data_IF_051217042769
#
_entry.id   IF_051217042769
#
_cell.length_a   1.000
_cell.length_b   1.000
_cell.length_c   1.000
_cell.angle_alpha   90.00
_cell.angle_beta   90.00
_cell.angle_gamma   90.00
#
_symmetry.space_group_name_H-M   'P 1'
#
loop_
_entity.id
_entity.type
_entity.pdbx_description
1 polymer ?
2 non-polymer ?
3 non-polymer ?
4 water ?
#
# COMPACT_ATOMS: atom_id res chain seq x y z
N UNK A 1 10.41 16.73 22.54
CA UNK A 1 11.48 16.47 21.58
C UNK A 1 11.51 17.56 20.52
N UNK A 2 10.33 18.07 20.17
CA UNK A 2 10.25 19.13 19.18
C UNK A 2 10.73 20.46 19.74
N UNK A 3 10.17 20.88 20.86
CA UNK A 3 10.47 22.21 21.43
C UNK A 3 11.87 22.31 22.04
N UNK A 4 12.32 21.23 22.67
CA UNK A 4 13.58 21.29 23.37
C UNK A 4 14.77 20.71 22.63
N UNK A 5 14.53 19.96 21.55
CA UNK A 5 15.61 19.36 20.77
C UNK A 5 15.50 19.61 19.27
N UNK A 6 14.40 20.24 18.84
CA UNK A 6 14.24 20.53 17.42
C UNK A 6 14.06 19.30 16.57
N UNK A 7 13.56 18.22 17.17
CA UNK A 7 13.31 17.00 16.42
C UNK A 7 11.86 17.03 15.92
N UNK A 8 11.68 16.94 14.61
CA UNK A 8 10.34 17.03 14.02
C UNK A 8 9.42 15.90 14.48
N UNK A 9 8.13 16.21 14.56
CA UNK A 9 7.14 15.27 15.04
C UNK A 9 7.16 13.91 14.33
N UNK A 10 7.37 13.89 13.02
CA UNK A 10 7.34 12.62 12.32
C UNK A 10 8.49 11.71 12.78
N UNK A 11 9.67 12.30 12.98
CA UNK A 11 10.81 11.51 13.45
C UNK A 11 10.63 11.15 14.93
N UNK A 12 10.20 12.13 15.72
CA UNK A 12 10.04 11.89 17.16
C UNK A 12 9.03 10.79 17.42
N UNK A 13 7.89 10.83 16.72
CA UNK A 13 6.87 9.82 16.88
C UNK A 13 7.35 8.44 16.46
N UNK A 14 8.16 8.40 15.40
CA UNK A 14 8.70 7.13 14.95
C UNK A 14 9.56 6.55 16.07
N UNK A 15 10.43 7.39 16.63
CA UNK A 15 11.35 6.92 17.66
C UNK A 15 10.59 6.42 18.88
N UNK A 16 9.57 7.16 19.32
CA UNK A 16 8.82 6.71 20.49
C UNK A 16 7.98 5.47 20.21
N UNK A 17 7.55 5.30 18.97
CA UNK A 17 6.85 4.08 18.61
C UNK A 17 7.79 2.87 18.68
N UNK A 18 9.05 3.07 18.28
CA UNK A 18 10.02 1.98 18.37
C UNK A 18 10.26 1.66 19.85
N UNK A 19 10.37 2.70 20.67
CA UNK A 19 10.54 2.50 22.11
C UNK A 19 9.39 1.67 22.68
N UNK A 20 8.16 2.08 22.36
CA UNK A 20 6.99 1.37 22.92
C UNK A 20 6.82 -0.05 22.39
N UNK A 21 7.27 -0.28 21.17
CA UNK A 21 7.19 -1.62 20.57
C UNK A 21 8.34 -2.51 21.03
N UNK A 22 9.22 -1.98 21.86
CA UNK A 22 10.35 -2.77 22.35
C UNK A 22 11.42 -3.00 21.30
N UNK A 23 11.54 -2.04 20.38
CA UNK A 23 12.54 -2.11 19.34
C UNK A 23 13.95 -1.99 19.90
N UNK A 24 14.94 -2.10 19.03
CA UNK A 24 16.34 -2.12 19.44
C UNK A 24 16.95 -0.74 19.67
N UNK A 25 17.81 -0.66 20.69
CA UNK A 25 18.60 0.54 20.93
C UNK A 25 19.32 0.94 19.65
N UNK A 26 19.81 -0.02 18.89
CA UNK A 26 20.50 0.40 17.69
C UNK A 26 19.60 1.18 16.74
N UNK A 27 18.34 0.76 16.62
CA UNK A 27 17.43 1.45 15.73
C UNK A 27 17.21 2.89 16.17
N UNK A 28 17.02 3.07 17.48
CA UNK A 28 16.79 4.41 18.04
C UNK A 28 18.00 5.32 17.84
N UNK A 29 19.19 4.77 18.14
CA UNK A 29 20.43 5.53 17.93
C UNK A 29 20.62 5.90 16.48
N UNK A 30 20.32 4.99 15.55
CA UNK A 30 20.50 5.30 14.15
C UNK A 30 19.58 6.44 13.73
N UNK A 31 18.31 6.37 14.13
CA UNK A 31 17.38 7.43 13.74
C UNK A 31 17.81 8.78 14.32
N UNK A 32 18.15 8.80 15.61
CA UNK A 32 18.51 10.04 16.26
C UNK A 32 19.79 10.62 15.71
N UNK A 33 20.78 9.78 15.42
CA UNK A 33 22.01 10.34 14.86
C UNK A 33 21.76 10.86 13.47
N UNK A 34 20.92 10.15 12.72
CA UNK A 34 20.63 10.60 11.38
C UNK A 34 19.85 11.92 11.35
N UNK A 35 19.04 12.24 12.36
CA UNK A 35 18.28 13.49 12.29
C UNK A 35 19.18 14.71 12.55
N UNK A 36 20.36 14.46 13.08
CA UNK A 36 21.34 15.50 13.25
C UNK A 36 21.43 16.07 14.63
N UNK A 37 21.66 17.38 14.68
CA UNK A 37 22.02 18.00 15.96
C UNK A 37 20.98 17.75 17.05
N UNK A 38 19.71 17.74 16.71
CA UNK A 38 18.70 17.55 17.72
C UNK A 38 18.78 16.16 18.30
N UNK A 39 18.98 15.19 17.43
CA UNK A 39 19.09 13.81 17.88
C UNK A 39 20.34 13.58 18.70
N UNK A 40 21.43 14.18 18.27
CA UNK A 40 22.67 14.09 19.02
C UNK A 40 22.50 14.68 20.41
N UNK A 41 21.83 15.84 20.49
CA UNK A 41 21.58 16.46 21.78
C UNK A 41 20.70 15.61 22.70
N UNK A 42 19.72 14.91 22.12
CA UNK A 42 18.88 14.05 22.93
C UNK A 42 19.67 12.86 23.45
N UNK A 43 20.52 12.28 22.59
CA UNK A 43 21.38 11.20 23.03
C UNK A 43 22.31 11.65 24.15
N UNK A 44 22.76 12.89 24.06
CA UNK A 44 23.66 13.45 25.07
C UNK A 44 22.93 13.61 26.38
N UNK A 45 21.67 14.07 26.32
CA UNK A 45 20.87 14.29 27.51
C UNK A 45 20.64 13.01 28.29
N UNK A 46 20.64 11.86 27.62
CA UNK A 46 20.44 10.61 28.32
C UNK A 46 21.64 10.21 29.17
N UNK A 47 22.79 10.83 28.93
CA UNK A 47 23.98 10.52 29.71
C UNK A 47 24.44 9.09 29.46
N UNK A 48 24.68 8.34 30.52
CA UNK A 48 25.11 6.95 30.36
C UNK A 48 23.95 5.96 30.31
N UNK A 49 22.75 6.45 30.54
CA UNK A 49 21.57 5.60 30.50
C UNK A 49 21.25 5.22 29.08
N UNK A 50 20.81 3.99 28.87
CA UNK A 50 20.35 3.57 27.56
C UNK A 50 19.33 4.57 27.07
N UNK A 51 19.41 4.92 25.79
CA UNK A 51 18.50 5.91 25.27
C UNK A 51 17.08 5.34 25.27
N UNK A 52 16.97 4.02 25.18
CA UNK A 52 15.68 3.35 25.25
C UNK A 52 15.05 3.51 26.64
N UNK A 53 15.85 3.28 27.66
CA UNK A 53 15.38 3.41 29.02
C UNK A 53 15.03 4.83 29.40
N UNK A 54 15.85 5.76 28.92
CA UNK A 54 15.65 7.18 29.15
C UNK A 54 14.32 7.63 28.55
N UNK A 55 14.06 7.26 27.30
CA UNK A 55 12.80 7.68 26.69
C UNK A 55 11.61 6.97 27.32
N UNK A 56 11.79 5.71 27.71
CA UNK A 56 10.72 4.98 28.39
C UNK A 56 10.32 5.74 29.66
N UNK A 57 11.31 6.20 30.40
CA UNK A 57 11.03 6.93 31.63
C UNK A 57 10.40 8.29 31.36
N UNK A 58 10.78 8.96 30.28
CA UNK A 58 10.18 10.23 29.94
C UNK A 58 8.70 10.02 29.59
N UNK A 59 8.40 8.94 28.88
CA UNK A 59 7.02 8.61 28.51
C UNK A 59 6.20 8.33 29.76
N UNK A 60 6.78 7.63 30.72
CA UNK A 60 6.09 7.33 31.98
C UNK A 60 5.84 8.63 32.74
N UNK A 61 6.82 9.52 32.74
CA UNK A 61 6.71 10.76 33.47
C UNK A 61 5.73 11.77 32.90
N UNK A 62 5.74 11.92 31.58
CA UNK A 62 5.02 13.00 30.90
C UNK A 62 3.90 12.55 30.00
N UNK A 63 3.91 11.27 29.63
CA UNK A 63 2.96 10.79 28.63
C UNK A 63 3.60 10.93 27.24
N UNK A 64 3.29 9.99 26.35
CA UNK A 64 3.91 9.96 25.02
C UNK A 64 3.73 11.26 24.24
N UNK A 65 2.50 11.76 24.21
CA UNK A 65 2.22 12.99 23.50
C UNK A 65 3.13 14.15 23.94
N UNK A 66 3.30 14.32 25.25
CA UNK A 66 4.12 15.39 25.75
C UNK A 66 5.61 15.17 25.47
N UNK A 67 6.03 13.90 25.44
CA UNK A 67 7.43 13.62 25.08
C UNK A 67 7.69 14.02 23.63
N UNK A 68 6.74 13.74 22.74
CA UNK A 68 6.89 14.17 21.36
C UNK A 68 7.01 15.68 21.30
N UNK A 69 6.11 16.39 21.98
CA UNK A 69 6.16 17.84 21.98
C UNK A 69 7.48 18.39 22.49
N UNK A 70 7.99 17.74 23.54
CA UNK A 70 9.26 18.09 24.21
C UNK A 70 10.46 17.83 23.28
N UNK B 1 11.55 8.09 -0.93
CA UNK B 1 10.78 7.69 0.23
C UNK B 1 10.08 8.90 0.88
N UNK B 2 10.72 10.08 0.85
CA UNK B 2 10.07 11.28 1.38
C UNK B 2 8.93 11.76 0.51
N UNK B 3 9.21 11.87 -0.78
CA UNK B 3 8.27 12.45 -1.72
C UNK B 3 7.08 11.55 -1.98
N UNK B 4 7.32 10.26 -2.12
CA UNK B 4 6.22 9.34 -2.43
C UNK B 4 5.51 8.85 -1.21
N UNK B 5 6.21 8.73 -0.08
CA UNK B 5 5.60 8.17 1.13
C UNK B 5 5.62 9.04 2.39
N UNK B 6 6.36 10.13 2.36
CA UNK B 6 6.41 11.00 3.51
C UNK B 6 7.26 10.44 4.64
N UNK B 7 8.19 9.55 4.29
CA UNK B 7 9.10 9.01 5.30
C UNK B 7 10.27 9.96 5.44
N UNK B 8 10.49 10.49 6.64
CA UNK B 8 11.57 11.45 6.88
C UNK B 8 12.93 10.83 6.63
N UNK B 9 13.88 11.65 6.17
CA UNK B 9 15.21 11.19 5.81
C UNK B 9 15.90 10.41 6.93
N UNK B 10 15.78 10.86 8.17
CA UNK B 10 16.42 10.15 9.28
C UNK B 10 15.97 8.71 9.39
N UNK B 11 14.69 8.50 9.11
CA UNK B 11 14.13 7.16 9.20
C UNK B 11 14.47 6.39 7.92
N UNK B 12 14.33 7.06 6.78
CA UNK B 12 14.58 6.40 5.49
C UNK B 12 16.02 5.91 5.39
N UNK B 13 16.97 6.76 5.75
CA UNK B 13 18.37 6.34 5.70
C UNK B 13 18.66 5.19 6.66
N UNK B 14 18.04 5.21 7.83
CA UNK B 14 18.19 4.10 8.76
C UNK B 14 17.68 2.78 8.15
N UNK B 15 16.52 2.86 7.51
CA UNK B 15 15.95 1.68 6.87
C UNK B 15 16.86 1.17 5.76
N UNK B 16 17.40 2.06 4.93
CA UNK B 16 18.23 1.61 3.82
C UNK B 16 19.52 0.99 4.30
N UNK B 17 20.03 1.46 5.44
CA UNK B 17 21.24 0.83 5.98
C UNK B 17 20.95 -0.58 6.45
N UNK B 18 19.76 -0.82 7.00
CA UNK B 18 19.40 -2.18 7.39
C UNK B 18 19.34 -3.05 6.13
N UNK B 19 18.76 -2.52 5.07
CA UNK B 19 18.68 -3.25 3.81
C UNK B 19 20.08 -3.64 3.31
N UNK B 20 20.99 -2.67 3.27
CA UNK B 20 22.34 -2.91 2.76
C UNK B 20 23.13 -3.87 3.63
N UNK B 21 22.81 -3.89 4.92
CA UNK B 21 23.49 -4.78 5.85
C UNK B 21 22.90 -6.17 5.87
N UNK B 22 21.87 -6.42 5.07
CA UNK B 22 21.23 -7.73 5.04
C UNK B 22 20.48 -8.04 6.31
N UNK B 23 20.00 -6.99 6.99
CA UNK B 23 19.25 -7.14 8.21
C UNK B 23 17.91 -7.83 8.01
N UNK B 24 17.23 -8.08 9.12
CA UNK B 24 15.97 -8.82 9.11
C UNK B 24 14.85 -8.06 8.43
N UNK B 25 14.03 -8.79 7.69
CA UNK B 25 12.85 -8.17 7.10
C UNK B 25 11.98 -7.57 8.21
N UNK B 26 11.86 -8.24 9.36
CA UNK B 26 10.99 -7.71 10.42
C UNK B 26 11.53 -6.42 11.03
N UNK B 27 12.84 -6.21 10.94
CA UNK B 27 13.42 -4.97 11.46
C UNK B 27 12.98 -3.86 10.54
N UNK B 28 13.08 -4.08 9.24
CA UNK B 28 12.58 -3.07 8.30
C UNK B 28 11.08 -2.82 8.48
N UNK B 29 10.32 -3.89 8.61
CA UNK B 29 8.88 -3.76 8.79
C UNK B 29 8.56 -3.00 10.05
N UNK B 30 9.25 -3.27 11.15
CA UNK B 30 8.93 -2.58 12.41
C UNK B 30 9.27 -1.08 12.35
N UNK B 31 10.36 -0.74 11.66
CA UNK B 31 10.69 0.67 11.51
C UNK B 31 9.65 1.38 10.67
N UNK B 32 9.28 0.80 9.54
CA UNK B 32 8.32 1.47 8.68
C UNK B 32 6.94 1.53 9.33
N UNK B 33 6.59 0.50 10.09
CA UNK B 33 5.32 0.51 10.81
C UNK B 33 5.31 1.64 11.81
N UNK B 34 6.46 1.88 12.44
CA UNK B 34 6.57 2.93 13.44
C UNK B 34 6.39 4.34 12.86
N UNK B 35 6.66 4.50 11.56
CA UNK B 35 6.49 5.80 10.90
C UNK B 35 5.01 6.11 10.69
N UNK B 36 4.20 5.07 10.58
CA UNK B 36 2.78 5.27 10.39
C UNK B 36 2.35 5.02 8.97
N UNK B 37 1.30 5.74 8.55
CA UNK B 37 0.69 5.57 7.23
C UNK B 37 1.64 5.45 6.06
N UNK B 38 2.61 6.38 5.98
CA UNK B 38 3.56 6.39 4.90
C UNK B 38 4.44 5.14 4.87
N UNK B 39 4.81 4.65 6.06
CA UNK B 39 5.56 3.41 6.16
C UNK B 39 4.74 2.22 5.65
N UNK B 40 3.50 2.16 6.09
CA UNK B 40 2.58 1.10 5.64
C UNK B 40 2.41 1.19 4.14
N UNK B 41 2.35 2.41 3.61
CA UNK B 41 2.25 2.59 2.17
C UNK B 41 3.42 1.98 1.40
N UNK B 42 4.63 2.19 1.90
CA UNK B 42 5.82 1.66 1.27
C UNK B 42 5.84 0.12 1.37
N UNK B 43 5.41 -0.40 2.51
CA UNK B 43 5.34 -1.85 2.70
C UNK B 43 4.39 -2.43 1.66
N UNK B 44 3.30 -1.71 1.40
CA UNK B 44 2.34 -2.17 0.40
C UNK B 44 2.91 -2.08 -1.01
N UNK B 45 3.70 -1.05 -1.29
CA UNK B 45 4.28 -0.83 -2.61
C UNK B 45 5.21 -1.96 -3.04
N UNK B 46 5.75 -2.69 -2.05
CA UNK B 46 6.61 -3.83 -2.31
C UNK B 46 5.85 -4.95 -3.00
N UNK B 47 4.53 -4.93 -2.85
CA UNK B 47 3.70 -5.94 -3.48
C UNK B 47 3.97 -7.31 -2.89
N UNK B 48 4.32 -8.27 -3.74
CA UNK B 48 4.59 -9.62 -3.26
C UNK B 48 6.07 -9.90 -3.06
N UNK B 49 6.90 -8.88 -3.29
CA UNK B 49 8.33 -8.94 -3.01
C UNK B 49 8.50 -8.60 -1.53
N UNK B 50 9.52 -9.14 -0.88
CA UNK B 50 9.74 -8.71 0.50
C UNK B 50 10.22 -7.27 0.43
N UNK B 51 9.97 -6.51 1.49
CA UNK B 51 10.36 -5.11 1.52
C UNK B 51 11.88 -4.96 1.35
N UNK B 52 12.64 -5.91 1.89
CA UNK B 52 14.09 -5.88 1.72
C UNK B 52 14.50 -6.05 0.25
N UNK B 53 13.89 -7.01 -0.43
CA UNK B 53 14.21 -7.23 -1.83
C UNK B 53 13.79 -6.03 -2.69
N UNK B 54 12.63 -5.49 -2.39
CA UNK B 54 12.10 -4.32 -3.11
C UNK B 54 13.04 -3.13 -2.99
N UNK B 55 13.48 -2.84 -1.76
CA UNK B 55 14.38 -1.71 -1.54
C UNK B 55 15.79 -1.94 -2.11
N UNK B 56 16.26 -3.17 -2.07
CA UNK B 56 17.54 -3.50 -2.67
C UNK B 56 17.50 -3.13 -4.14
N UNK B 57 16.40 -3.49 -4.80
CA UNK B 57 16.23 -3.20 -6.22
C UNK B 57 16.20 -1.69 -6.49
N UNK B 58 15.45 -0.96 -5.67
CA UNK B 58 15.39 0.50 -5.80
C UNK B 58 16.79 1.11 -5.69
N UNK B 59 17.57 0.65 -4.72
CA UNK B 59 18.92 1.18 -4.51
C UNK B 59 19.80 0.91 -5.73
N UNK B 60 19.72 -0.31 -6.24
CA UNK B 60 20.55 -0.71 -7.37
C UNK B 60 20.27 0.13 -8.61
N UNK B 61 19.03 0.57 -8.78
CA UNK B 61 18.67 1.34 -9.97
C UNK B 61 18.63 2.85 -9.78
N UNK B 62 18.70 3.31 -8.53
CA UNK B 62 18.61 4.74 -8.27
C UNK B 62 19.77 5.25 -7.45
N UNK B 63 20.24 4.42 -6.53
CA UNK B 63 21.27 4.82 -5.61
C UNK B 63 20.58 5.23 -4.32
N UNK B 64 21.31 5.14 -3.23
CA UNK B 64 20.78 5.40 -1.89
C UNK B 64 20.18 6.80 -1.73
N UNK B 65 20.93 7.83 -2.10
CA UNK B 65 20.43 9.18 -1.94
C UNK B 65 19.09 9.40 -2.62
N UNK B 66 18.97 8.93 -3.86
CA UNK B 66 17.74 9.10 -4.61
C UNK B 66 16.58 8.31 -4.00
N UNK B 67 16.87 7.12 -3.49
CA UNK B 67 15.84 6.32 -2.84
C UNK B 67 15.36 7.03 -1.57
N UNK B 68 16.29 7.60 -0.81
CA UNK B 68 15.89 8.37 0.36
C UNK B 68 14.94 9.53 -0.04
N UNK B 69 15.29 10.24 -1.10
CA UNK B 69 14.47 11.35 -1.55
C UNK B 69 13.08 10.88 -2.00
N UNK B 70 13.06 9.73 -2.67
CA UNK B 70 11.83 9.11 -3.14
C UNK B 70 10.93 8.62 -1.99
N UNK C 1 -20.45 -19.13 -12.54
CA UNK C 1 -19.69 -18.37 -13.53
C UNK C 1 -18.43 -19.12 -13.96
N UNK C 2 -17.81 -19.83 -13.04
CA UNK C 2 -16.61 -20.60 -13.40
C UNK C 2 -16.98 -21.87 -14.17
N UNK C 3 -17.95 -22.61 -13.66
CA UNK C 3 -18.34 -23.87 -14.29
C UNK C 3 -18.90 -23.67 -15.70
N UNK C 4 -19.83 -22.73 -15.83
CA UNK C 4 -20.50 -22.60 -17.11
C UNK C 4 -19.77 -21.74 -18.12
N UNK C 5 -19.06 -20.71 -17.64
CA UNK C 5 -18.46 -19.74 -18.54
C UNK C 5 -16.95 -19.63 -18.44
N UNK C 6 -16.34 -20.38 -17.52
CA UNK C 6 -14.90 -20.32 -17.40
C UNK C 6 -14.39 -18.99 -16.86
N UNK C 7 -15.23 -18.26 -16.15
CA UNK C 7 -14.80 -16.99 -15.55
C UNK C 7 -14.09 -17.31 -14.22
N UNK C 8 -12.82 -16.94 -14.08
CA UNK C 8 -12.05 -17.24 -12.86
C UNK C 8 -12.68 -16.65 -11.60
N UNK C 9 -12.55 -17.30 -10.44
CA UNK C 9 -13.17 -16.80 -9.19
C UNK C 9 -12.86 -15.35 -8.87
N UNK C 10 -11.60 -14.95 -9.08
CA UNK C 10 -11.18 -13.61 -8.72
C UNK C 10 -11.92 -12.57 -9.55
N UNK C 11 -12.12 -12.86 -10.83
CA UNK C 11 -12.88 -11.96 -11.69
C UNK C 11 -14.38 -12.01 -11.33
N UNK C 12 -14.93 -13.21 -11.19
CA UNK C 12 -16.36 -13.34 -10.86
C UNK C 12 -16.65 -12.63 -9.53
N UNK C 13 -15.78 -12.81 -8.53
CA UNK C 13 -15.99 -12.19 -7.24
C UNK C 13 -15.96 -10.68 -7.30
N UNK C 14 -15.05 -10.15 -8.12
CA UNK C 14 -15.00 -8.72 -8.32
C UNK C 14 -16.30 -8.23 -8.90
N UNK C 15 -16.74 -8.91 -9.96
CA UNK C 15 -17.97 -8.51 -10.62
C UNK C 15 -19.15 -8.52 -9.68
N UNK C 16 -19.28 -9.58 -8.87
CA UNK C 16 -20.44 -9.65 -7.98
C UNK C 16 -20.36 -8.59 -6.87
N UNK C 17 -19.14 -8.26 -6.45
CA UNK C 17 -18.99 -7.19 -5.47
C UNK C 17 -19.43 -5.85 -6.06
N UNK C 18 -19.13 -5.62 -7.34
CA UNK C 18 -19.56 -4.38 -7.96
C UNK C 18 -21.09 -4.37 -8.00
N UNK C 19 -21.69 -5.51 -8.36
CA UNK C 19 -23.14 -5.60 -8.37
C UNK C 19 -23.74 -5.25 -7.00
N UNK C 20 -23.24 -5.91 -5.96
CA UNK C 20 -23.80 -5.67 -4.63
C UNK C 20 -23.54 -4.25 -4.09
N UNK C 21 -22.46 -3.62 -4.54
CA UNK C 21 -22.15 -2.25 -4.13
C UNK C 21 -22.93 -1.22 -4.95
N UNK C 22 -23.71 -1.71 -5.91
CA UNK C 22 -24.51 -0.85 -6.74
C UNK C 22 -23.68 -0.09 -7.75
N UNK C 23 -22.58 -0.71 -8.18
CA UNK C 23 -21.71 -0.07 -9.16
C UNK C 23 -22.31 0.05 -10.55
N UNK C 24 -21.56 0.67 -11.45
CA UNK C 24 -22.05 0.89 -12.80
C UNK C 24 -22.13 -0.34 -13.69
N UNK C 25 -23.17 -0.38 -14.52
CA UNK C 25 -23.26 -1.39 -15.56
C UNK C 25 -22.00 -1.34 -16.43
N UNK C 26 -21.53 -0.14 -16.75
CA UNK C 26 -20.33 -0.05 -17.59
C UNK C 26 -19.16 -0.78 -16.97
N UNK C 27 -19.01 -0.69 -15.66
CA UNK C 27 -17.88 -1.34 -15.02
C UNK C 27 -17.97 -2.85 -15.15
N UNK C 28 -19.18 -3.38 -14.96
CA UNK C 28 -19.41 -4.82 -15.08
C UNK C 28 -19.18 -5.34 -16.50
N UNK C 29 -19.74 -4.63 -17.47
CA UNK C 29 -19.56 -4.95 -18.89
C UNK C 29 -18.09 -4.90 -19.28
N UNK C 30 -17.36 -3.89 -18.82
CA UNK C 30 -15.94 -3.80 -19.15
C UNK C 30 -15.16 -5.00 -18.60
N UNK C 31 -15.43 -5.37 -17.35
CA UNK C 31 -14.70 -6.48 -16.78
C UNK C 31 -15.03 -7.77 -17.54
N UNK C 32 -16.31 -8.00 -17.82
CA UNK C 32 -16.71 -9.23 -18.49
C UNK C 32 -16.19 -9.32 -19.91
N UNK C 33 -16.24 -8.21 -20.64
CA UNK C 33 -15.72 -8.24 -22.01
C UNK C 33 -14.21 -8.45 -21.99
N UNK C 34 -13.52 -7.85 -21.01
CA UNK C 34 -12.08 -7.99 -20.97
C UNK C 34 -11.66 -9.43 -20.65
N UNK C 35 -12.49 -10.17 -19.90
CA UNK C 35 -12.11 -11.53 -19.51
C UNK C 35 -12.17 -12.48 -20.71
N UNK C 36 -12.87 -12.07 -21.75
CA UNK C 36 -12.88 -12.85 -22.98
C UNK C 36 -14.19 -13.49 -23.31
N UNK C 37 -14.11 -14.61 -24.03
CA UNK C 37 -15.33 -15.16 -24.56
C UNK C 37 -16.29 -15.68 -23.49
N UNK C 38 -15.77 -16.05 -22.33
CA UNK C 38 -16.64 -16.51 -21.26
C UNK C 38 -17.46 -15.37 -20.73
N UNK C 39 -16.85 -14.20 -20.60
CA UNK C 39 -17.61 -13.04 -20.18
C UNK C 39 -18.66 -12.64 -21.21
N UNK C 40 -18.28 -12.72 -22.49
CA UNK C 40 -19.26 -12.43 -23.53
C UNK C 40 -20.42 -13.42 -23.48
N UNK C 41 -20.14 -14.68 -23.12
CA UNK C 41 -21.18 -15.70 -23.04
C UNK C 41 -22.17 -15.38 -21.96
N UNK C 42 -21.66 -14.94 -20.82
CA UNK C 42 -22.54 -14.53 -19.72
C UNK C 42 -23.43 -13.32 -20.10
N UNK C 43 -22.84 -12.38 -20.83
CA UNK C 43 -23.59 -11.23 -21.35
C UNK C 43 -24.67 -11.70 -22.30
N UNK C 44 -24.41 -12.75 -23.06
CA UNK C 44 -25.43 -13.28 -23.98
C UNK C 44 -26.54 -13.91 -23.16
N UNK C 45 -26.17 -14.59 -22.09
CA UNK C 45 -27.19 -15.24 -21.27
C UNK C 45 -28.13 -14.27 -20.60
N UNK C 46 -27.65 -13.07 -20.29
CA UNK C 46 -28.48 -12.07 -19.63
C UNK C 46 -29.62 -11.64 -20.54
N UNK C 47 -29.46 -11.91 -21.82
CA UNK C 47 -30.46 -11.61 -22.81
C UNK C 47 -31.05 -10.23 -22.64
N UNK C 48 -32.32 -10.20 -22.27
CA UNK C 48 -33.08 -8.98 -22.10
C UNK C 48 -32.50 -8.08 -21.02
N UNK C 49 -32.41 -8.64 -19.81
CA UNK C 49 -31.97 -7.92 -18.63
C UNK C 49 -30.62 -7.23 -18.74
N UNK C 50 -30.48 -6.09 -18.05
CA UNK C 50 -29.18 -5.44 -17.90
C UNK C 50 -28.34 -6.39 -17.07
N UNK C 51 -27.06 -6.52 -17.40
CA UNK C 51 -26.18 -7.48 -16.71
C UNK C 51 -26.22 -7.29 -15.20
N UNK C 52 -26.39 -6.05 -14.75
CA UNK C 52 -26.52 -5.78 -13.32
C UNK C 52 -27.76 -6.42 -12.71
N UNK C 53 -28.92 -6.16 -13.31
CA UNK C 53 -30.17 -6.75 -12.87
C UNK C 53 -30.14 -8.28 -12.98
N UNK C 54 -29.53 -8.79 -14.05
CA UNK C 54 -29.48 -10.22 -14.25
C UNK C 54 -28.69 -10.88 -13.15
N UNK C 55 -27.53 -10.33 -12.83
CA UNK C 55 -26.71 -10.91 -11.78
C UNK C 55 -27.36 -10.74 -10.39
N UNK C 56 -28.12 -9.67 -10.21
CA UNK C 56 -28.83 -9.46 -8.94
C UNK C 56 -29.82 -10.60 -8.77
N UNK C 57 -30.50 -10.94 -9.86
CA UNK C 57 -31.47 -12.01 -9.84
C UNK C 57 -30.78 -13.36 -9.59
N UNK C 58 -29.62 -13.58 -10.20
CA UNK C 58 -28.89 -14.83 -9.98
C UNK C 58 -28.47 -14.96 -8.52
N UNK C 59 -28.04 -13.84 -7.93
CA UNK C 59 -27.65 -13.85 -6.52
C UNK C 59 -28.87 -14.16 -5.64
N UNK C 60 -30.01 -13.56 -5.98
CA UNK C 60 -31.25 -13.76 -5.24
C UNK C 60 -31.62 -15.25 -5.21
N UNK C 61 -31.44 -15.93 -6.33
CA UNK C 61 -31.88 -17.32 -6.44
C UNK C 61 -30.84 -18.36 -6.00
N UNK C 62 -29.57 -18.08 -6.30
CA UNK C 62 -28.49 -19.03 -6.03
C UNK C 62 -27.59 -18.68 -4.85
N UNK C 63 -27.49 -17.39 -4.53
CA UNK C 63 -26.58 -16.94 -3.50
C UNK C 63 -25.21 -16.68 -4.12
N UNK C 64 -24.46 -15.75 -3.53
CA UNK C 64 -23.19 -15.33 -4.11
C UNK C 64 -22.23 -16.48 -4.36
N UNK C 65 -22.01 -17.32 -3.36
CA UNK C 65 -21.09 -18.45 -3.49
C UNK C 65 -21.40 -19.28 -4.73
N UNK C 66 -22.66 -19.64 -4.87
CA UNK C 66 -23.10 -20.48 -5.98
C UNK C 66 -23.01 -19.74 -7.32
N UNK C 67 -23.26 -18.43 -7.30
CA UNK C 67 -23.12 -17.68 -8.55
C UNK C 67 -21.67 -17.66 -9.02
N UNK C 68 -20.73 -17.43 -8.11
CA UNK C 68 -19.32 -17.48 -8.48
C UNK C 68 -18.97 -18.86 -9.06
N UNK C 69 -19.42 -19.93 -8.39
CA UNK C 69 -19.17 -21.27 -8.86
C UNK C 69 -19.74 -21.49 -10.27
N UNK C 70 -20.95 -21.00 -10.48
CA UNK C 70 -21.64 -21.14 -11.75
C UNK C 70 -20.94 -20.32 -12.86
N UNK D 1 0.22 -5.41 -12.04
CA UNK D 1 -0.89 -5.45 -11.11
C UNK D 1 -1.29 -6.89 -10.77
N UNK D 2 -1.15 -7.78 -11.74
CA UNK D 2 -1.47 -9.17 -11.44
C UNK D 2 -0.38 -9.82 -10.60
N UNK D 3 0.86 -9.64 -11.02
CA UNK D 3 1.98 -10.28 -10.35
C UNK D 3 2.19 -9.81 -8.93
N UNK D 4 2.12 -8.49 -8.72
CA UNK D 4 2.44 -7.95 -7.40
C UNK D 4 1.25 -7.67 -6.52
N UNK D 5 0.03 -7.66 -7.09
CA UNK D 5 -1.18 -7.36 -6.30
C UNK D 5 -2.33 -8.32 -6.49
N UNK D 6 -2.14 -9.32 -7.33
CA UNK D 6 -3.19 -10.28 -7.59
C UNK D 6 -4.45 -9.69 -8.20
N UNK D 7 -4.33 -8.58 -8.91
CA UNK D 7 -5.49 -8.01 -9.59
C UNK D 7 -5.58 -8.71 -10.95
N UNK D 8 -6.70 -9.39 -11.23
CA UNK D 8 -6.80 -10.10 -12.50
C UNK D 8 -6.75 -9.14 -13.69
N UNK D 9 -6.20 -9.60 -14.80
CA UNK D 9 -6.02 -8.79 -15.96
C UNK D 9 -7.31 -8.10 -16.40
N UNK D 10 -8.42 -8.83 -16.37
CA UNK D 10 -9.67 -8.22 -16.82
C UNK D 10 -10.04 -7.03 -15.96
N UNK D 11 -9.74 -7.11 -14.67
CA UNK D 11 -10.05 -6.00 -13.78
C UNK D 11 -8.99 -4.90 -13.91
N UNK D 12 -7.73 -5.29 -13.99
CA UNK D 12 -6.66 -4.32 -14.12
C UNK D 12 -6.79 -3.43 -15.36
N UNK D 13 -7.07 -4.05 -16.52
CA UNK D 13 -7.24 -3.31 -17.76
C UNK D 13 -8.44 -2.37 -17.68
N UNK D 14 -9.51 -2.82 -17.03
CA UNK D 14 -10.67 -1.95 -16.82
C UNK D 14 -10.26 -0.72 -16.00
N UNK D 15 -9.48 -0.94 -14.94
CA UNK D 15 -9.04 0.17 -14.12
C UNK D 15 -8.16 1.12 -14.89
N UNK D 16 -7.22 0.59 -15.69
CA UNK D 16 -6.34 1.49 -16.45
C UNK D 16 -7.10 2.28 -17.49
N UNK D 17 -8.17 1.71 -18.05
CA UNK D 17 -8.94 2.53 -19.00
C UNK D 17 -9.66 3.68 -18.28
N UNK D 18 -10.11 3.45 -17.05
CA UNK D 18 -10.72 4.53 -16.29
C UNK D 18 -9.67 5.62 -16.07
N UNK D 19 -8.46 5.21 -15.69
CA UNK D 19 -7.37 6.16 -15.49
C UNK D 19 -7.10 6.98 -16.75
N UNK D 20 -6.98 6.32 -17.90
CA UNK D 20 -6.68 7.01 -19.14
C UNK D 20 -7.81 7.91 -19.63
N UNK D 21 -9.04 7.63 -19.22
CA UNK D 21 -10.18 8.43 -19.63
C UNK D 21 -10.40 9.61 -18.70
N UNK D 22 -9.50 9.78 -17.72
CA UNK D 22 -9.65 10.85 -16.77
C UNK D 22 -10.82 10.61 -15.81
N UNK D 23 -11.11 9.33 -15.54
CA UNK D 23 -12.18 8.97 -14.64
C UNK D 23 -11.88 9.33 -13.19
N UNK D 24 -12.89 9.23 -12.36
CA UNK D 24 -12.79 9.65 -10.96
C UNK D 24 -12.03 8.69 -10.08
N UNK D 25 -11.29 9.24 -9.11
CA UNK D 25 -10.65 8.39 -8.12
C UNK D 25 -11.68 7.52 -7.40
N UNK D 26 -12.87 8.04 -7.13
CA UNK D 26 -13.90 7.24 -6.47
C UNK D 26 -14.20 5.96 -7.26
N UNK D 27 -14.20 6.07 -8.59
CA UNK D 27 -14.49 4.94 -9.45
C UNK D 27 -13.38 3.93 -9.36
N UNK D 28 -12.14 4.43 -9.44
CA UNK D 28 -11.01 3.53 -9.35
C UNK D 28 -11.00 2.81 -8.01
N UNK D 29 -11.27 3.57 -6.94
CA UNK D 29 -11.32 2.99 -5.61
C UNK D 29 -12.38 1.90 -5.45
N UNK D 30 -13.56 2.13 -6.01
CA UNK D 30 -14.63 1.16 -5.89
C UNK D 30 -14.30 -0.14 -6.65
N UNK D 31 -13.60 0.01 -7.77
CA UNK D 31 -13.24 -1.20 -8.54
C UNK D 31 -12.19 -2.01 -7.82
N UNK D 32 -11.15 -1.31 -7.36
CA UNK D 32 -10.09 -2.01 -6.64
C UNK D 32 -10.58 -2.58 -5.31
N UNK D 33 -11.49 -1.89 -4.62
CA UNK D 33 -12.06 -2.41 -3.37
C UNK D 33 -12.82 -3.71 -3.65
N UNK D 34 -13.51 -3.76 -4.79
CA UNK D 34 -14.26 -4.95 -5.13
C UNK D 34 -13.38 -6.19 -5.40
N UNK D 35 -12.10 -5.98 -5.72
CA UNK D 35 -11.18 -7.09 -5.94
C UNK D 35 -10.81 -7.76 -4.63
N UNK D 36 -10.82 -6.98 -3.55
CA UNK D 36 -10.51 -7.51 -2.24
C UNK D 36 -9.14 -7.07 -1.77
N UNK D 37 -8.49 -7.95 -1.02
CA UNK D 37 -7.21 -7.62 -0.37
C UNK D 37 -6.13 -7.01 -1.29
N UNK D 38 -5.98 -7.58 -2.48
CA UNK D 38 -4.96 -7.10 -3.43
C UNK D 38 -5.26 -5.69 -3.93
N UNK D 39 -6.54 -5.40 -4.10
CA UNK D 39 -6.98 -4.07 -4.49
C UNK D 39 -6.67 -3.06 -3.40
N UNK D 40 -6.96 -3.45 -2.16
CA UNK D 40 -6.69 -2.59 -1.01
C UNK D 40 -5.19 -2.35 -0.87
N UNK D 41 -4.39 -3.37 -1.13
CA UNK D 41 -2.94 -3.21 -1.03
C UNK D 41 -2.46 -2.21 -2.05
N UNK D 42 -3.00 -2.27 -3.27
CA UNK D 42 -2.60 -1.35 -4.32
C UNK D 42 -3.00 0.08 -3.94
N UNK D 43 -4.18 0.24 -3.34
CA UNK D 43 -4.61 1.57 -2.88
C UNK D 43 -3.62 2.12 -1.85
N UNK D 44 -3.13 1.24 -0.97
CA UNK D 44 -2.13 1.66 0.03
C UNK D 44 -0.78 2.02 -0.61
N UNK D 45 -0.40 1.30 -1.66
CA UNK D 45 0.87 1.49 -2.34
C UNK D 45 1.01 2.90 -2.93
N UNK D 46 -0.11 3.54 -3.21
CA UNK D 46 -0.11 4.87 -3.82
C UNK D 46 0.58 5.95 -2.95
N UNK D 47 0.42 5.85 -1.64
CA UNK D 47 1.08 6.77 -0.71
C UNK D 47 0.55 8.18 -0.78
N UNK D 48 1.46 9.13 -1.04
CA UNK D 48 1.09 10.53 -1.15
C UNK D 48 0.47 10.90 -2.51
N UNK D 49 0.44 9.98 -3.45
CA UNK D 49 -0.19 10.27 -4.74
C UNK D 49 -1.58 9.67 -4.71
N UNK D 50 -2.53 10.25 -5.44
CA UNK D 50 -3.82 9.56 -5.51
C UNK D 50 -3.57 8.30 -6.32
N UNK D 51 -4.47 7.33 -6.21
CA UNK D 51 -4.35 6.08 -6.97
C UNK D 51 -4.31 6.36 -8.48
N UNK D 52 -5.06 7.37 -8.91
CA UNK D 52 -5.05 7.72 -10.33
C UNK D 52 -3.70 8.29 -10.74
N UNK D 53 -3.13 9.17 -9.91
CA UNK D 53 -1.84 9.76 -10.26
C UNK D 53 -0.74 8.71 -10.29
N UNK D 54 -0.80 7.79 -9.35
CA UNK D 54 0.14 6.69 -9.25
C UNK D 54 0.09 5.84 -10.50
N UNK D 55 -1.13 5.43 -10.89
CA UNK D 55 -1.25 4.55 -12.05
C UNK D 55 -0.87 5.26 -13.34
N UNK D 56 -1.21 6.55 -13.45
CA UNK D 56 -0.78 7.31 -14.62
C UNK D 56 0.73 7.27 -14.72
N UNK D 57 1.40 7.48 -13.59
CA UNK D 57 2.84 7.47 -13.54
C UNK D 57 3.38 6.09 -13.95
N UNK D 58 2.76 5.04 -13.43
CA UNK D 58 3.16 3.67 -13.79
C UNK D 58 3.02 3.44 -15.30
N UNK D 59 1.89 3.87 -15.87
CA UNK D 59 1.68 3.71 -17.30
C UNK D 59 2.74 4.48 -18.08
N UNK D 60 3.09 5.66 -17.60
CA UNK D 60 4.08 6.47 -18.28
C UNK D 60 5.46 5.79 -18.28
N UNK D 61 5.78 5.15 -17.16
CA UNK D 61 7.08 4.48 -17.02
C UNK D 61 7.16 3.13 -17.75
N UNK D 62 6.12 2.32 -17.61
CA UNK D 62 6.15 0.95 -18.11
C UNK D 62 5.32 0.62 -19.36
N UNK D 63 4.26 1.38 -19.61
CA UNK D 63 3.30 1.10 -20.66
C UNK D 63 2.13 0.32 -20.05
N UNK D 64 0.94 0.47 -20.63
CA UNK D 64 -0.26 -0.16 -20.10
C UNK D 64 -0.12 -1.68 -19.94
N UNK D 65 0.38 -2.34 -20.98
CA UNK D 65 0.53 -3.79 -20.93
C UNK D 65 1.35 -4.26 -19.74
N UNK D 66 2.51 -3.65 -19.53
CA UNK D 66 3.37 -4.00 -18.40
C UNK D 66 2.73 -3.66 -17.05
N UNK D 67 1.97 -2.56 -16.97
CA UNK D 67 1.28 -2.21 -15.73
C UNK D 67 0.22 -3.27 -15.40
N UNK D 68 -0.54 -3.71 -16.40
CA UNK D 68 -1.51 -4.76 -16.18
C UNK D 68 -0.81 -6.02 -15.62
N UNK D 69 0.31 -6.42 -16.24
CA UNK D 69 1.02 -7.61 -15.79
C UNK D 69 1.53 -7.45 -14.34
N UNK D 70 2.00 -6.24 -14.03
CA UNK D 70 2.52 -5.91 -12.71
C UNK D 70 1.40 -5.92 -11.67
X LIG E 1 10.14 5.68 -9.70
X LIG E 1 9.98 4.30 -9.36
X LIG E 1 8.89 6.46 -9.32
X LIG E 1 9.28 7.74 -8.82
X LIG E 1 8.18 5.47 -8.37
X LIG E 1 7.12 5.88 -7.52
X LIG F 1 24.34 7.43 -4.18
X LIG F 1 23.89 7.81 -2.83
X LIG F 1 24.65 6.00 -4.19
X LIG F 1 25.55 8.18 -4.52
X LIG F 1 23.29 7.73 -5.14
X LIG G 1 -39.05 -15.07 -12.37
X LIG G 1 -38.23 -14.25 -13.26
X LIG G 1 -39.20 -16.39 -12.97
X LIG G 1 -40.37 -14.44 -12.21
X LIG G 1 -38.39 -15.14 -11.06
X LIG H 1 7.42 -0.01 -9.52
X LIG H 1 8.43 0.42 -8.57
X LIG H 1 7.43 -1.47 -9.55
X LIG H 1 7.69 0.48 -10.87
X LIG H 1 6.10 0.46 -9.09
X LIG I 1 -0.01 14.15 1.30
X LIG I 1 -0.23 15.36 2.08
X LIG I 1 0.91 14.46 0.21
X LIG I 1 -1.26 13.64 0.73
X LIG I 1 0.58 13.11 2.16
X LIG J 1 2.32 -0.71 -24.29
X LIG J 1 3.69 -0.23 -24.07
X LIG J 1 2.31 -1.62 -25.42
X LIG J 1 1.44 0.42 -24.58
X LIG J 1 1.85 -1.41 -23.09
#
# INVERSE_FOLDING_TARGET
MAKEFGIPAAVAGTVLNVVEAGGWVTTIVSILTAVGSGGLSLLAAAGRESIKAYLKKEIKKKGKRAVIAW
MAKEFGIPAAVAGTVLNVVEAGGWVTTIVSILTAVGSGGLSLLAAAGRESIKAYLKKEIKKKGKRAVIAW
MAKEFGIPAAVAGTVLNVVEAGGWVTTIVSILTAVGSGGLSLLAAAGRESIKAYLKKEIKKKGKRAVIAW
MAKEFGIPAAVAGTVLNVVEAGGWVTTIVSILTAVGSGGLSLLAAAGRESIKAYLKKEIKKKGKRAVIAW
GOL C1 O1 C2 O2 C3 O3
SO4 S O1 O2 O3 O4
SO4 S O1 O2 O3 O4
SO4 S O1 O2 O3 O4
SO4 S O1 O2 O3 O4
SO4 S O1 O2 O3 O4
#
